data_IF_860458390486
#
_entry.id   IF_860458390486
#
_cell.length_a   1.000
_cell.length_b   1.000
_cell.length_c   1.000
_cell.angle_alpha   90.00
_cell.angle_beta   90.00
_cell.angle_gamma   90.00
#
_symmetry.space_group_name_H-M   'P 1'
#
loop_
_entity.id
_entity.type
_entity.pdbx_description
1 polymer ?
#
# COMPACT_ATOMS: atom_id res chain seq x y z
N UNK A 1 81.91 6.11 2.92
CA UNK A 1 81.35 4.56 3.44
C UNK A 1 80.27 4.13 3.53
N UNK A 2 80.19 2.88 2.59
CA UNK A 2 79.24 1.80 2.47
C UNK A 2 78.66 1.51 3.62
N UNK A 3 77.20 1.10 3.68
CA UNK A 3 76.45 0.52 3.12
C UNK A 3 74.92 -0.11 3.81
N UNK A 4 74.27 -0.39 2.67
CA UNK A 4 73.00 -1.54 2.44
C UNK A 4 72.25 -2.20 4.13
N UNK A 5 71.07 -2.07 4.40
CA UNK A 5 69.96 -2.83 3.72
C UNK A 5 68.99 -2.73 3.92
N UNK A 6 68.10 -2.17 3.14
CA UNK A 6 66.66 -3.15 2.76
C UNK A 6 65.60 -4.08 3.68
N UNK A 7 64.30 -3.53 2.84
CA UNK A 7 63.04 -4.26 2.93
C UNK A 7 61.67 -3.33 3.15
N UNK A 8 61.20 -3.55 1.87
CA UNK A 8 59.85 -2.92 1.02
C UNK A 8 59.47 -4.21 0.76
N UNK A 9 58.36 -5.01 0.96
CA UNK A 9 57.46 -4.85 -0.31
C UNK A 9 55.77 -4.24 -0.13
N UNK A 10 56.07 -3.92 -1.33
CA UNK A 10 54.17 -3.38 -1.48
C UNK A 10 53.38 -4.73 -1.61
N UNK A 11 51.79 -4.73 -1.37
CA UNK A 11 51.09 -5.46 -1.61
C UNK A 11 50.32 -5.10 -2.98
N UNK A 12 50.59 -5.06 -4.02
CA UNK A 12 50.19 -5.39 -5.14
C UNK A 12 49.29 -6.55 -5.63
N UNK A 13 47.63 -5.99 -5.61
CA UNK A 13 46.75 -6.63 -6.41
C UNK A 13 46.75 -7.95 -7.04
N UNK A 14 45.98 -9.16 -6.40
CA UNK A 14 46.36 -10.22 -6.66
C UNK A 14 44.74 -10.38 -6.78
N UNK A 15 44.59 -10.42 -8.11
CA UNK A 15 42.53 -11.46 -9.08
C UNK A 15 42.91 -13.03 -8.39
N UNK A 16 41.93 -13.67 -7.43
CA UNK A 16 41.80 -14.68 -7.25
C UNK A 16 40.45 -14.98 -8.34
N UNK A 17 40.37 -15.62 -9.33
CA UNK A 17 40.00 -16.47 -9.71
C UNK A 17 39.60 -17.45 -9.35
N UNK A 18 38.48 -17.92 -8.52
CA UNK A 18 38.59 -19.24 -8.10
C UNK A 18 37.25 -19.44 -9.35
N UNK A 19 38.18 -20.53 -10.40
CA UNK A 19 37.69 -21.42 -11.39
C UNK A 19 37.25 -22.44 -10.79
N UNK A 20 36.13 -23.37 -10.17
CA UNK A 20 36.26 -24.61 -9.69
C UNK A 20 34.48 -25.73 -10.36
N UNK A 21 35.37 -26.09 -11.70
CA UNK A 21 34.71 -27.86 -11.95
C UNK A 21 33.53 -27.70 -12.33
N UNK A 22 33.07 -27.90 -13.55
CA UNK A 22 31.55 -28.81 -13.80
C UNK A 22 31.32 -29.60 -13.08
N UNK A 23 30.45 -30.00 -12.22
CA UNK A 23 30.22 -31.75 -12.16
C UNK A 23 28.74 -31.62 -13.66
N UNK A 24 29.48 -33.13 -13.83
CA UNK A 24 28.49 -33.73 -15.15
C UNK A 24 27.66 -34.49 -14.24
N UNK A 25 26.61 -34.50 -13.80
CA UNK A 25 25.74 -35.07 -12.78
C UNK A 25 25.19 -36.32 -14.10
N UNK A 26 25.49 -37.32 -14.46
CA UNK A 26 24.41 -38.24 -15.15
C UNK A 26 24.35 -39.20 -14.35
N UNK A 27 22.78 -39.63 -13.88
CA UNK A 27 22.67 -40.60 -12.80
C UNK A 27 20.94 -39.93 -12.37
N UNK A 28 20.19 -40.94 -12.83
CA UNK A 28 18.70 -41.44 -12.38
C UNK A 28 18.24 -41.31 -11.29
N UNK A 29 17.15 -40.19 -10.68
CA UNK A 29 16.04 -40.78 -9.81
C UNK A 29 16.54 -40.49 -8.13
N UNK A 30 16.24 -39.17 -7.78
CA UNK A 30 15.33 -38.67 -6.94
C UNK A 30 14.98 -37.21 -6.92
N UNK A 31 13.85 -37.01 -6.79
CA UNK A 31 13.39 -35.60 -6.78
C UNK A 31 14.21 -34.51 -5.95
N UNK A 32 14.85 -34.00 -6.40
CA UNK A 32 15.49 -32.85 -5.95
C UNK A 32 14.29 -31.71 -5.89
N UNK A 33 13.24 -31.88 -4.33
CA UNK A 33 12.10 -31.04 -4.43
C UNK A 33 13.26 -29.44 -4.03
N UNK A 34 13.10 -28.52 -4.70
CA UNK A 34 13.59 -27.22 -4.42
C UNK A 34 12.34 -26.46 -3.74
N UNK A 35 12.58 -26.65 -2.30
CA UNK A 35 11.43 -25.97 -1.52
C UNK A 35 11.81 -24.43 -1.67
N UNK A 36 11.28 -24.04 -2.51
CA UNK A 36 10.99 -22.82 -3.04
C UNK A 36 10.58 -22.21 -1.32
N UNK A 37 11.47 -21.81 -0.51
CA UNK A 37 10.86 -21.04 0.25
C UNK A 37 10.03 -19.88 0.11
N UNK A 38 8.15 -20.36 0.51
CA UNK A 38 7.06 -19.17 0.52
C UNK A 38 8.04 -18.40 1.71
N UNK A 39 8.76 -17.08 1.60
CA UNK A 39 7.94 -15.83 1.86
C UNK A 39 6.74 -15.98 2.34
N UNK A 40 6.86 -16.24 3.93
CA UNK A 40 5.24 -16.37 3.98
C UNK A 40 4.67 -14.83 3.66
N UNK A 41 4.31 -14.59 2.60
CA UNK A 41 3.64 -12.83 2.24
C UNK A 41 2.79 -12.53 3.24
N UNK A 42 3.15 -11.46 4.21
CA UNK A 42 2.22 -11.19 5.14
C UNK A 42 0.99 -10.09 4.30
N UNK A 43 -0.06 -10.66 3.96
CA UNK A 43 -1.18 -10.26 3.45
C UNK A 43 -1.69 -8.77 3.62
N UNK A 44 -1.35 -7.96 2.29
CA UNK A 44 -1.02 -6.33 2.58
C UNK A 44 -2.20 -5.98 2.69
N UNK A 45 -3.08 -5.36 3.49
CA UNK A 45 -4.23 -4.85 3.95
C UNK A 45 -5.09 -3.88 3.29
N UNK A 46 -6.06 -3.60 2.58
CA UNK A 46 -6.46 -2.11 1.85
C UNK A 46 -7.92 -2.26 2.57
N UNK A 47 -8.05 -0.90 2.79
CA UNK A 47 -9.42 -0.48 3.39
C UNK A 47 -10.13 0.03 2.69
N UNK A 48 -11.67 -0.48 3.31
CA UNK A 48 -12.61 1.23 2.60
C UNK A 48 -13.43 1.34 3.61
N UNK A 49 -14.20 2.55 3.41
CA UNK A 49 -14.83 3.71 4.18
C UNK A 49 -16.10 4.08 2.91
N UNK A 50 -17.55 3.34 3.59
CA UNK A 50 -18.52 4.24 2.95
C UNK A 50 -19.47 5.30 3.98
N UNK A 51 -19.42 6.05 3.07
CA UNK A 51 -20.26 7.31 3.69
C UNK A 51 -21.61 8.03 3.15
N UNK A 52 -22.12 8.55 3.72
CA UNK A 52 -23.80 8.82 3.11
C UNK A 52 -23.56 10.37 2.43
N UNK A 53 -22.50 10.92 2.71
CA UNK A 53 -21.72 12.46 2.68
C UNK A 53 -20.21 12.73 2.67
N UNK A 54 -19.78 13.36 1.89
CA UNK A 54 -18.04 14.25 1.55
C UNK A 54 -18.46 15.70 2.23
N UNK A 55 -17.69 16.11 3.35
CA UNK A 55 -17.92 17.80 3.22
C UNK A 55 -16.84 17.83 3.36
N UNK A 56 -16.02 18.16 2.28
CA UNK A 56 -14.38 19.15 1.90
C UNK A 56 -14.15 20.57 2.26
N UNK A 57 -13.13 20.50 3.25
CA UNK A 57 -12.66 22.09 3.89
C UNK A 57 -11.08 22.10 3.36
N UNK A 58 -11.57 22.62 1.88
CA UNK A 58 -10.11 23.40 1.23
C UNK A 58 -9.16 23.90 1.78
N UNK A 59 -9.64 24.67 2.67
CA UNK A 59 -9.02 25.61 3.85
C UNK A 59 -7.94 25.13 4.66
N UNK A 60 -8.63 24.52 5.55
CA UNK A 60 -8.33 23.93 6.35
C UNK A 60 -8.00 22.66 5.67
N UNK A 61 -7.60 21.99 4.51
CA UNK A 61 -7.70 20.58 4.34
C UNK A 61 -8.08 19.41 4.81
N UNK A 62 -9.00 19.24 4.94
CA UNK A 62 -10.13 18.40 5.82
C UNK A 62 -10.82 17.46 4.98
N UNK A 63 -11.35 16.77 5.41
CA UNK A 63 -12.13 15.77 4.81
C UNK A 63 -12.95 15.31 5.44
N UNK A 64 -14.70 15.34 6.03
CA UNK A 64 -15.09 14.51 6.51
C UNK A 64 -15.91 13.67 6.01
N UNK A 65 -15.98 12.48 5.81
CA UNK A 65 -17.05 11.46 5.67
C UNK A 65 -18.15 11.10 6.45
N UNK A 66 -19.34 11.77 6.23
CA UNK A 66 -20.21 12.41 7.19
C UNK A 66 -21.42 10.95 6.97
N UNK A 67 -21.64 10.32 8.60
CA UNK A 67 -22.40 9.54 8.93
C UNK A 67 -21.30 7.77 8.40
N UNK A 68 -20.56 7.83 8.55
CA UNK A 68 -19.60 6.86 8.01
C UNK A 68 -19.92 5.71 8.83
N UNK A 69 -19.96 4.15 7.89
CA UNK A 69 -20.54 3.03 8.12
C UNK A 69 -19.60 2.77 9.78
N UNK A 70 -19.92 2.09 10.73
CA UNK A 70 -19.64 1.38 11.65
C UNK A 70 -18.67 0.28 11.56
N UNK A 71 -18.96 0.14 10.44
CA UNK A 71 -17.46 -1.52 9.55
C UNK A 71 -17.15 -0.68 8.44
N UNK A 72 -15.59 -1.42 8.94
CA UNK A 72 -14.72 -1.10 7.34
C UNK A 72 -14.19 -2.14 6.99
N UNK A 73 -14.79 -1.90 5.81
CA UNK A 73 -13.76 -3.22 4.87
C UNK A 73 -12.67 -3.40 4.68
N UNK A 74 -12.17 -4.78 4.57
CA UNK A 74 -10.66 -4.55 4.16
C UNK A 74 -10.27 -6.04 3.57
N UNK A 75 -9.53 -5.76 2.54
CA UNK A 75 -9.64 -7.45 1.68
C UNK A 75 -7.39 -7.02 1.48
N UNK A 76 -6.84 -8.14 0.85
CA UNK A 76 -5.15 -8.48 0.20
C UNK A 76 -5.39 -9.18 -0.97
N UNK A 77 -4.48 -8.94 -1.75
CA UNK A 77 -4.46 -9.49 -3.14
C UNK A 77 -3.46 -10.31 -2.69
N UNK A 78 -2.62 -11.11 -4.10
CA UNK A 78 -2.18 -12.36 -4.20
C UNK A 78 -1.38 -11.91 -3.29
N UNK A 79 -0.48 -13.38 -2.58
CA UNK A 79 -0.88 -14.70 -2.98
C UNK A 79 -2.20 -15.06 -1.90
N UNK A 80 -2.23 -14.43 -0.84
CA UNK A 80 -3.37 -14.48 -0.16
C UNK A 80 -3.88 -13.56 -0.36
N UNK A 81 -5.41 -14.06 -0.87
CA UNK A 81 -6.94 -13.48 -1.14
C UNK A 81 -7.92 -13.34 -0.18
N UNK A 82 -7.54 -12.29 0.86
CA UNK A 82 -8.26 -12.17 2.28
C UNK A 82 -9.14 -11.30 2.28
N UNK A 83 -10.71 -11.24 2.52
CA UNK A 83 -11.63 -10.16 2.46
C UNK A 83 -12.59 -10.18 3.52
N UNK A 84 -12.87 -9.11 4.27
CA UNK A 84 -13.31 -9.49 5.83
C UNK A 84 -14.12 -7.81 6.15
N UNK A 85 -14.04 -7.46 7.27
CA UNK A 85 -15.02 -6.17 7.72
C UNK A 85 -13.92 -6.48 9.33
N UNK A 86 -13.54 -5.10 9.94
CA UNK A 86 -13.61 -4.90 11.21
C UNK A 86 -14.39 -3.93 11.83
N UNK A 87 -14.65 -3.48 13.16
CA UNK A 87 -15.29 -2.48 13.16
C UNK A 87 -14.48 -1.07 13.66
N UNK A 88 -15.06 -0.01 13.31
CA UNK A 88 -14.77 1.10 13.43
C UNK A 88 -13.18 1.62 14.35
N UNK A 89 -13.53 0.59 15.52
CA UNK A 89 -12.69 1.15 16.56
C UNK A 89 -11.67 0.09 16.40
N UNK A 90 -11.72 -0.98 15.77
CA UNK A 90 -10.81 -1.67 15.93
C UNK A 90 -9.39 -1.29 14.54
N UNK A 91 -10.20 -0.58 13.48
CA UNK A 91 -9.79 -0.21 12.60
C UNK A 91 -8.82 1.29 13.39
N UNK A 92 -9.23 2.47 13.93
CA UNK A 92 -8.75 3.49 14.81
C UNK A 92 -7.11 2.73 15.68
N UNK A 93 -7.52 1.71 16.05
CA UNK A 93 -6.28 1.11 16.67
C UNK A 93 -5.03 0.53 15.36
N UNK A 94 -5.51 0.40 15.06
CA UNK A 94 -4.17 0.32 13.80
C UNK A 94 -3.44 1.42 13.53
N UNK A 95 -4.33 3.05 13.89
CA UNK A 95 -3.77 4.08 13.14
C UNK A 95 -2.97 4.20 14.67
N UNK A 96 -3.28 4.32 15.81
CA UNK A 96 -2.78 4.53 16.87
C UNK A 96 -1.87 3.71 17.58
N UNK A 97 -1.59 2.19 17.20
CA UNK A 97 -0.50 1.29 17.49
C UNK A 97 0.31 1.93 17.39
N UNK A 98 1.00 2.75 18.51
CA UNK A 98 2.61 3.29 18.49
C UNK A 98 3.78 2.02 18.59
N UNK A 99 3.66 0.88 18.61
CA UNK A 99 4.30 0.23 18.87
C UNK A 99 4.97 -0.73 17.14
N UNK A 100 5.78 -0.29 16.43
CA UNK A 100 6.21 -0.35 15.19
C UNK A 100 6.70 0.69 14.23
N UNK A 101 8.01 0.16 13.46
CA UNK A 101 8.16 1.13 12.22
C UNK A 101 7.01 0.99 11.04
N UNK A 102 6.04 0.37 11.33
CA UNK A 102 5.29 0.45 10.18
C UNK A 102 3.70 0.68 10.83
N UNK A 103 3.23 2.09 10.65
CA UNK A 103 1.63 2.36 10.54
C UNK A 103 1.56 3.42 10.40
N UNK A 104 0.16 3.82 9.89
CA UNK A 104 -0.35 4.91 8.70
C UNK A 104 -0.01 6.14 9.75
N UNK A 105 0.29 6.21 10.87
CA UNK A 105 0.34 7.37 11.65
C UNK A 105 2.59 8.16 11.00
N UNK A 106 3.36 7.32 11.11
CA UNK A 106 4.49 6.73 10.75
C UNK A 106 4.86 7.46 9.09
N UNK A 107 3.61 6.28 8.22
CA UNK A 107 3.84 6.70 7.18
C UNK A 107 2.49 6.78 6.70
N UNK A 108 1.85 7.87 6.15
CA UNK A 108 0.83 7.74 6.26
C UNK A 108 -0.46 7.35 4.75
N UNK A 109 -1.11 6.69 4.46
CA UNK A 109 -1.17 6.06 2.92
C UNK A 109 -1.91 6.88 2.09
N UNK A 110 -2.35 6.67 0.94
CA UNK A 110 -2.68 7.22 0.04
C UNK A 110 -4.11 6.30 -0.17
N UNK A 111 -4.95 7.02 -0.34
CA UNK A 111 -6.23 6.69 -0.78
C UNK A 111 -6.86 7.61 -1.98
N UNK A 112 -8.07 6.56 -1.87
CA UNK A 112 -9.01 7.33 -3.70
C UNK A 112 -10.17 7.16 -3.18
N UNK A 113 -10.80 8.68 -3.38
CA UNK A 113 -12.08 9.05 -3.00
C UNK A 113 -13.09 9.37 -3.78
N UNK A 114 -13.93 7.96 -3.96
CA UNK A 114 -15.43 8.30 -5.32
C UNK A 114 -16.60 8.75 -4.98
N UNK A 115 -16.92 10.37 -5.41
CA UNK A 115 -18.15 10.48 -5.03
C UNK A 115 -19.03 10.30 -5.85
N UNK A 116 -19.96 10.40 -5.49
CA UNK A 116 -21.70 10.45 -6.54
C UNK A 116 -21.83 12.24 -6.20
N UNK A 117 -21.37 12.82 -6.89
CA UNK A 117 -22.27 14.02 -6.58
C UNK A 117 -23.57 14.27 -7.92
N UNK A 118 -24.46 14.98 -6.85
CA UNK A 118 -25.87 14.95 -7.57
C UNK A 118 -26.01 15.77 -9.20
N UNK A 119 -26.27 14.97 -10.25
CA UNK A 119 -26.64 16.02 -11.44
C UNK A 119 -24.81 16.07 -12.48
N UNK A 120 -23.84 15.40 -11.46
CA UNK A 120 -22.93 15.06 -12.84
C UNK A 120 -22.97 13.57 -13.64
N UNK A 121 -22.53 13.61 -14.33
CA UNK A 121 -22.67 12.60 -15.58
C UNK A 121 -21.90 11.19 -14.93
N UNK A 122 -20.69 11.40 -14.03
CA UNK A 122 -19.66 10.45 -14.14
C UNK A 122 -19.78 10.69 -12.41
N UNK A 123 -19.23 9.87 -11.32
CA UNK A 123 -18.27 10.07 -9.96
C UNK A 123 -17.32 11.05 -10.49
N UNK A 124 -17.01 11.84 -9.57
CA UNK A 124 -15.61 12.46 -9.12
C UNK A 124 -14.72 11.47 -8.51
N UNK A 125 -13.53 11.25 -8.67
CA UNK A 125 -12.41 10.71 -8.11
C UNK A 125 -11.26 11.86 -7.85
N UNK A 126 -10.21 11.22 -6.85
CA UNK A 126 -9.81 12.13 -6.44
C UNK A 126 -8.41 11.51 -5.32
N UNK A 127 -7.23 11.41 -5.65
CA UNK A 127 -6.55 10.51 -5.01
C UNK A 127 -5.75 11.83 -4.12
N UNK A 128 -5.68 10.85 -2.50
CA UNK A 128 -5.39 11.80 -1.72
C UNK A 128 -3.94 10.99 -0.86
N UNK A 129 -3.33 11.96 0.43
CA UNK A 129 -2.58 11.00 1.79
C UNK A 129 -3.21 11.62 2.67
N UNK A 130 -4.21 11.17 3.45
CA UNK A 130 -4.69 11.10 4.56
C UNK A 130 -3.86 10.55 5.64
N UNK A 131 -4.21 11.40 6.73
CA UNK A 131 -3.60 11.62 7.98
C UNK A 131 -4.92 12.07 8.67
N UNK A 132 -4.25 11.66 10.27
CA UNK A 132 -4.46 12.09 11.48
C UNK A 132 -6.52 11.88 11.78
N UNK A 133 -6.38 11.06 11.64
CA UNK A 133 -8.43 10.00 11.65
C UNK A 133 -9.06 11.10 13.02
N UNK A 134 -9.68 11.68 12.83
CA UNK A 134 -10.73 12.01 14.50
C UNK A 134 -12.03 11.72 14.11
N UNK A 135 -12.58 10.60 15.06
CA UNK A 135 -14.22 10.75 15.04
C UNK A 135 -14.63 11.75 15.34
N UNK A 136 -16.20 11.85 15.32
CA UNK A 136 -16.61 13.60 15.60
C UNK A 136 -17.98 12.82 15.20
N UNK A 137 -18.56 12.29 16.56
CA UNK A 137 -19.37 11.63 16.61
C UNK A 137 -20.23 10.10 15.50
N UNK A 138 -20.67 10.20 14.58
CA UNK A 138 -20.64 9.05 13.51
C UNK A 138 -19.80 9.84 12.14
N UNK A 139 -19.30 10.86 12.48
CA UNK A 139 -18.50 11.36 11.24
C UNK A 139 -16.87 10.57 11.15
N UNK A 140 -16.28 10.50 10.35
CA UNK A 140 -14.41 10.57 10.62
C UNK A 140 -14.29 11.20 9.50
N UNK A 141 -13.09 12.46 10.09
CA UNK A 141 -12.40 13.47 9.59
C UNK A 141 -11.44 12.90 9.91
N UNK A 142 -10.20 13.00 8.25
CA UNK A 142 -9.45 13.06 7.82
C UNK A 142 -8.22 14.34 7.36
N UNK A 143 -7.13 14.86 8.00
CA UNK A 143 -6.37 15.38 7.14
C UNK A 143 -6.12 14.82 5.89
N UNK A 144 -6.22 15.76 4.61
CA UNK A 144 -5.61 15.20 3.22
C UNK A 144 -4.14 15.82 2.65
N UNK A 145 -3.68 15.16 2.03
CA UNK A 145 -2.89 16.14 0.60
C UNK A 145 -3.65 15.46 -0.43
N UNK A 146 -3.76 16.23 -1.52
CA UNK A 146 -4.25 16.28 -2.75
C UNK A 146 -3.16 15.74 -3.76
N UNK A 147 -3.07 14.72 -4.31
CA UNK A 147 -2.15 14.09 -5.30
C UNK A 147 -2.47 13.90 -6.51
N UNK A 148 -3.76 13.76 -6.71
CA UNK A 148 -4.03 13.77 -8.39
C UNK A 148 -5.66 14.43 -8.43
N UNK A 149 -6.24 14.69 -9.21
CA UNK A 149 -7.88 14.61 -9.63
C UNK A 149 -8.08 16.06 -9.35
N UNK A 150 -9.32 16.31 -8.74
CA UNK A 150 -9.91 17.35 -8.40
C UNK A 150 -11.04 17.29 -6.85
N UNK A 151 -11.15 18.03 -5.78
CA UNK A 151 -11.62 17.95 -4.47
C UNK A 151 -13.08 17.75 -5.21
N UNK A 152 -14.28 16.78 -5.14
CA UNK A 152 -15.08 17.14 -5.32
C UNK A 152 -16.15 18.72 -4.68
N UNK A 153 -16.91 19.50 -5.91
CA UNK A 153 -17.50 21.18 -5.21
C UNK A 153 -18.44 21.16 -4.03
N UNK A 154 -19.27 19.79 -4.60
CA UNK A 154 -20.59 19.03 -3.75
C UNK A 154 -20.33 18.02 -2.87
N UNK A 155 -20.97 18.27 -1.97
CA UNK A 155 -21.17 15.98 -1.05
C UNK A 155 -21.58 15.02 -2.10
N UNK A 156 -21.67 14.35 -1.52
CA UNK A 156 -22.69 12.97 -1.87
C UNK A 156 -22.31 11.56 -1.24
N UNK A 157 -23.00 10.72 -1.67
CA UNK A 157 -22.39 9.41 -1.31
C UNK A 157 -20.85 9.02 -1.76
N UNK A 158 -20.36 8.05 -1.21
CA UNK A 158 -18.69 8.42 -0.58
C UNK A 158 -18.14 7.57 -0.65
N UNK A 159 -17.25 6.80 -1.13
CA UNK A 159 -16.28 6.04 -1.09
C UNK A 159 -15.10 6.26 -0.74
N UNK A 160 -14.28 5.81 0.25
CA UNK A 160 -13.08 6.34 0.25
C UNK A 160 -12.10 4.60 0.42
N UNK A 161 -11.29 4.54 -0.60
CA UNK A 161 -10.46 3.13 -0.20
C UNK A 161 -8.83 3.71 -0.63
N UNK A 162 -8.77 2.92 0.55
CA UNK A 162 -7.21 3.47 1.41
C UNK A 162 -6.27 2.15 0.94
N UNK A 163 -5.52 2.52 0.26
CA UNK A 163 -3.92 1.92 0.29
C UNK A 163 -3.46 1.19 1.50
N UNK A 164 -1.94 0.60 0.83
CA UNK A 164 -1.05 0.05 2.11
C UNK A 164 -0.53 1.18 3.14
N UNK A 165 0.11 0.59 4.19
CA UNK A 165 1.34 1.24 5.38
C UNK A 165 2.43 0.53 4.20
N UNK A 166 3.43 1.35 4.12
CA UNK A 166 4.63 0.96 3.59
C UNK A 166 5.62 1.12 2.70
N UNK A 167 7.09 1.45 1.94
CA UNK A 167 7.60 1.47 0.71
C UNK A 167 6.75 1.00 -0.53
N UNK A 168 6.49 1.89 -1.08
CA UNK A 168 6.46 1.13 -2.43
C UNK A 168 4.59 1.56 -3.37
N UNK A 169 4.31 2.94 -2.22
CA UNK A 169 2.83 3.35 -3.13
C UNK A 169 2.84 4.02 -4.10
N UNK A 170 3.57 3.50 -5.25
CA UNK A 170 3.55 4.17 -6.53
C UNK A 170 2.91 3.86 -7.43
N UNK A 171 1.49 4.70 -7.45
CA UNK A 171 0.69 3.93 -8.83
C UNK A 171 1.41 4.02 -9.97
N UNK A 172 1.96 2.88 -10.27
CA UNK A 172 2.77 2.62 -11.85
C UNK A 172 2.04 4.06 -12.57
N UNK A 173 2.75 4.51 -13.58
CA UNK A 173 2.41 5.27 -14.20
C UNK A 173 1.96 5.00 -15.53
N UNK A 174 0.73 5.31 -15.64
CA UNK A 174 -0.12 5.45 -16.75
C UNK A 174 -1.53 4.65 -16.26
N UNK A 175 -2.10 4.35 -15.18
CA UNK A 175 -3.85 3.97 -15.21
C UNK A 175 -4.58 5.31 -14.75
N UNK A 176 -5.10 5.76 -15.91
CA UNK A 176 -6.32 7.15 -15.76
C UNK A 176 -7.20 5.47 -16.27
N UNK A 177 -8.15 5.06 -15.00
CA UNK A 177 -9.45 4.42 -15.39
C UNK A 177 -9.09 3.24 -16.01
N UNK A 178 -9.99 1.95 -15.29
CA UNK A 178 -10.39 0.70 -16.09
C UNK A 178 -9.30 -0.64 -15.31
N UNK A 179 -9.74 -1.13 -13.71
CA UNK A 179 -9.59 -2.15 -13.59
C UNK A 179 -10.66 -2.97 -14.15
N UNK A 180 -9.74 -3.76 -15.01
CA UNK A 180 -10.61 -5.03 -15.66
C UNK A 180 -11.05 -6.27 -14.86
N UNK A 181 -12.14 -5.73 -13.50
CA UNK A 181 -12.62 -6.78 -13.12
C UNK A 181 -13.43 -7.75 -14.59
N UNK A 182 -13.09 -8.78 -14.63
CA UNK A 182 -13.57 -10.00 -15.32
C UNK A 182 -14.98 -10.23 -14.68
N UNK A 183 -15.59 -10.28 -15.55
CA UNK A 183 -17.51 -10.32 -15.52
C UNK A 183 -17.54 -11.69 -15.32
N UNK A 184 -17.97 -12.61 -14.38
CA UNK A 184 -18.63 -13.08 -13.80
C UNK A 184 -19.89 -12.74 -14.28
N UNK A 185 -21.00 -14.00 -15.52
CA UNK A 185 -21.99 -13.76 -15.70
C UNK A 185 -22.87 -14.49 -14.09
N UNK A 186 -23.18 -13.17 -13.94
CA UNK A 186 -24.88 -13.11 -13.15
C UNK A 186 -25.67 -13.34 -13.80
N UNK A 187 -26.32 -14.64 -13.60
CA UNK A 187 -27.49 -15.08 -14.31
C UNK A 187 -28.53 -14.51 -13.69
N UNK A 188 -29.64 -13.76 -13.87
CA UNK A 188 -30.87 -13.17 -13.40
C UNK A 188 -31.60 -13.81 -12.38
#
# INVERSE_FOLDING_TARGET
>A
MRSRTENQPTNKARRDLLTVAGLLVLGLGSGVNLAIAEDELEPMFMFVHVSDDLEADLANRTLRLVNVNQQVLYFSDRPQRLAGHLKMADYLNEWTAAEGADNFTADPPNATLSVYEPGQPDNTLAVVEISDPVVDGDDLIYTYTLLDGTMPAAGGATTLFIDRIGIGGGVGVGYHGVGVGLRGPGVL
#
